data_IF_382044399004
#
_entry.id   IF_382044399004
#
_cell.length_a   1.000
_cell.length_b   1.000
_cell.length_c   1.000
_cell.angle_alpha   90.00
_cell.angle_beta   90.00
_cell.angle_gamma   90.00
#
_symmetry.space_group_name_H-M   'P 1'
#
loop_
_entity.id
_entity.type
_entity.pdbx_description
1 polymer ?
#
# COMPACT_ATOMS: atom_id res chain seq x y z
N UNK A 1 18.38 -20.24 57.51
CA UNK A 1 17.22 -19.34 57.81
C UNK A 1 16.57 -18.93 56.38
N UNK A 2 15.69 -19.63 55.50
CA UNK A 2 15.72 -19.00 54.16
C UNK A 2 14.22 -17.73 54.38
N UNK A 3 14.44 -16.48 54.30
CA UNK A 3 13.29 -15.44 53.86
C UNK A 3 13.24 -15.85 53.07
N UNK A 4 11.62 -16.53 52.38
CA UNK A 4 10.97 -16.04 51.43
C UNK A 4 10.33 -14.70 51.60
N UNK A 5 10.84 -13.81 50.59
CA UNK A 5 10.64 -12.51 50.50
C UNK A 5 9.28 -12.48 49.10
N UNK A 6 7.83 -12.56 49.68
CA UNK A 6 6.91 -12.42 48.73
C UNK A 6 6.97 -11.23 48.14
N UNK A 7 6.18 -11.00 47.06
CA UNK A 7 6.37 -9.77 45.84
C UNK A 7 5.48 -9.04 46.85
N UNK A 8 5.71 -7.79 47.20
CA UNK A 8 4.52 -6.75 47.68
C UNK A 8 3.09 -6.26 46.72
N UNK A 9 2.72 -6.13 47.01
CA UNK A 9 1.26 -5.87 46.21
C UNK A 9 1.37 -4.36 44.92
N UNK A 10 2.22 -3.54 45.60
CA UNK A 10 2.57 -2.60 44.87
C UNK A 10 3.86 -3.08 43.60
N UNK A 11 4.12 -3.86 44.11
CA UNK A 11 5.43 -4.43 42.65
C UNK A 11 4.67 -5.36 41.72
N UNK A 12 3.82 -5.93 42.08
CA UNK A 12 2.79 -6.66 41.18
C UNK A 12 1.97 -5.48 40.55
N UNK A 13 1.32 -4.60 41.08
CA UNK A 13 0.37 -3.56 40.34
C UNK A 13 1.19 -2.48 39.08
N UNK A 14 2.32 -2.56 39.87
CA UNK A 14 3.39 -1.82 39.07
C UNK A 14 3.73 -2.40 37.80
N UNK A 15 4.18 -3.86 37.98
CA UNK A 15 4.74 -4.98 37.10
C UNK A 15 3.28 -4.91 35.83
N UNK A 16 2.41 -5.46 36.68
CA UNK A 16 1.03 -5.25 35.70
C UNK A 16 0.60 -4.17 34.73
N UNK A 17 0.88 -2.92 35.94
CA UNK A 17 0.68 -2.02 34.91
C UNK A 17 1.53 -1.48 33.76
N UNK A 18 2.79 -1.66 33.99
CA UNK A 18 3.81 -1.96 33.22
C UNK A 18 3.25 -2.65 31.85
N UNK A 19 3.12 -3.89 32.10
CA UNK A 19 3.12 -5.23 31.35
C UNK A 19 1.80 -4.81 30.14
N UNK A 20 0.47 -4.51 30.70
CA UNK A 20 -0.35 -3.74 30.09
C UNK A 20 -0.32 -2.65 29.47
N UNK A 21 0.48 -1.70 29.78
CA UNK A 21 0.92 -0.45 29.01
C UNK A 21 1.97 -0.54 27.71
N UNK A 22 2.69 -1.83 28.25
CA UNK A 22 3.85 -2.45 26.89
C UNK A 22 3.04 -3.14 25.87
N UNK A 23 1.86 -4.48 26.06
CA UNK A 23 1.40 -4.93 25.24
C UNK A 23 0.69 -3.97 24.56
N UNK A 24 -0.62 -3.15 25.09
CA UNK A 24 -1.56 -2.31 24.29
C UNK A 24 -0.33 -1.23 23.37
N UNK A 25 0.70 -0.74 23.87
CA UNK A 25 1.13 0.35 22.90
C UNK A 25 2.19 -0.68 22.13
N UNK A 26 2.13 -1.50 21.76
CA UNK A 26 2.90 -2.88 21.32
C UNK A 26 1.83 -3.18 20.35
N UNK A 27 0.57 -3.79 20.39
CA UNK A 27 -0.67 -3.86 19.75
C UNK A 27 -1.26 -2.51 19.14
N UNK A 28 -0.82 -1.41 19.41
CA UNK A 28 -1.27 0.16 18.28
C UNK A 28 0.33 0.03 17.46
N UNK A 29 0.73 -0.35 17.97
CA UNK A 29 1.91 -0.07 16.91
C UNK A 29 2.18 -1.38 15.92
N UNK A 30 1.69 -2.36 16.06
CA UNK A 30 1.71 -3.65 14.94
C UNK A 30 0.06 -2.64 14.25
N UNK A 31 -0.51 -2.38 14.81
CA UNK A 31 -1.75 -2.14 13.75
C UNK A 31 -1.17 -0.67 12.77
N UNK A 32 -0.63 -0.29 13.03
CA UNK A 32 -0.04 1.35 12.13
C UNK A 32 0.60 0.91 11.14
N UNK A 33 1.72 -0.31 11.60
CA UNK A 33 1.99 -0.82 10.62
C UNK A 33 1.84 -1.72 9.54
N UNK A 34 0.77 -2.56 9.87
CA UNK A 34 0.17 -3.35 9.39
C UNK A 34 -0.29 -2.42 8.15
N UNK A 35 -0.88 -1.42 8.46
CA UNK A 35 -1.50 -0.68 7.36
C UNK A 35 -0.81 -0.15 6.66
N UNK A 36 0.69 1.04 7.18
CA UNK A 36 1.26 1.53 6.43
C UNK A 36 1.75 0.03 5.28
N UNK A 37 2.25 -0.59 5.54
CA UNK A 37 2.65 -2.14 4.82
C UNK A 37 1.69 -2.26 3.33
N UNK A 38 0.73 -2.34 4.47
CA UNK A 38 -0.81 -2.80 2.98
C UNK A 38 -0.79 -1.31 2.06
N UNK A 39 -0.78 -0.26 2.29
CA UNK A 39 -0.48 0.74 1.26
C UNK A 39 0.39 0.48 0.14
N UNK A 40 1.94 0.44 0.96
CA UNK A 40 2.98 0.40 0.29
C UNK A 40 2.74 -1.23 -0.98
N UNK A 41 2.51 -2.21 -0.57
CA UNK A 41 2.10 -3.64 -1.50
C UNK A 41 1.11 -2.81 -2.60
N UNK A 42 -0.15 -2.21 -2.41
CA UNK A 42 -0.80 -1.60 -3.36
C UNK A 42 -0.36 -0.84 -4.04
N UNK A 43 0.49 0.36 -3.53
CA UNK A 43 0.90 1.28 -4.71
C UNK A 43 2.07 0.39 -5.10
N UNK A 44 3.23 -0.52 -4.73
CA UNK A 44 3.66 -0.97 -5.53
C UNK A 44 3.30 -1.85 -6.78
N UNK A 45 2.15 -2.46 -6.88
CA UNK A 45 1.45 -3.67 -7.32
C UNK A 45 1.00 -2.45 -8.23
N UNK A 46 0.19 -1.32 -7.84
CA UNK A 46 -0.05 -0.33 -8.72
C UNK A 46 0.94 0.22 -9.96
N UNK A 47 2.04 0.36 -9.26
CA UNK A 47 3.10 0.91 -9.95
C UNK A 47 3.40 -0.12 -11.63
N UNK A 48 3.36 -1.56 -10.80
CA UNK A 48 4.08 -2.31 -11.67
C UNK A 48 3.28 -2.75 -12.82
N UNK A 49 2.11 -3.02 -12.32
CA UNK A 49 0.70 -2.70 -13.34
C UNK A 49 0.77 -1.57 -14.56
N UNK A 50 1.36 -0.58 -13.86
CA UNK A 50 1.52 0.94 -15.12
C UNK A 50 2.62 0.38 -16.12
N UNK A 51 3.65 0.27 -15.17
CA UNK A 51 5.04 -0.20 -16.13
C UNK A 51 4.49 -1.16 -16.98
N UNK A 52 3.68 -2.39 -16.79
CA UNK A 52 3.42 -3.38 -17.84
C UNK A 52 2.28 -2.81 -18.67
N UNK A 53 1.62 -1.84 -18.66
CA UNK A 53 0.82 -1.31 -19.24
C UNK A 53 1.61 -0.45 -20.38
N UNK A 54 2.41 0.97 -19.80
CA UNK A 54 3.18 1.28 -20.58
C UNK A 54 4.33 0.50 -21.73
N UNK A 55 4.35 -0.78 -21.02
CA UNK A 55 5.32 -1.46 -22.25
C UNK A 55 4.88 -2.08 -23.15
N UNK A 56 3.14 -2.59 -22.78
CA UNK A 56 2.55 -3.03 -23.84
C UNK A 56 2.34 -1.72 -24.79
N UNK A 57 1.80 -0.81 -25.08
CA UNK A 57 1.36 0.10 -25.55
C UNK A 57 2.88 0.38 -26.27
N UNK A 58 3.97 0.41 -25.69
CA UNK A 58 5.31 1.13 -26.42
C UNK A 58 5.04 0.06 -27.54
N UNK A 59 4.98 -1.31 -26.98
CA UNK A 59 5.65 -2.70 -27.90
C UNK A 59 4.53 -2.54 -29.06
N UNK A 60 3.68 -1.70 -29.12
CA UNK A 60 2.42 -1.83 -29.94
C UNK A 60 1.39 -3.25 -30.06
N UNK A 61 1.24 -3.72 -28.74
CA UNK A 61 0.69 -4.82 -28.26
C UNK A 61 -1.13 -4.40 -27.70
N UNK A 62 -1.90 -5.05 -28.60
CA UNK A 62 -3.16 -4.69 -28.18
C UNK A 62 -4.45 -4.58 -27.13
N UNK A 63 -3.76 -5.72 -26.19
CA UNK A 63 -3.36 -6.04 -25.52
C UNK A 63 -3.33 -5.38 -24.36
N UNK A 64 -4.62 -4.70 -23.37
CA UNK A 64 -4.52 -4.00 -22.32
C UNK A 64 -4.30 -5.06 -20.99
N UNK A 65 -3.39 -5.44 -20.10
CA UNK A 65 -3.59 -6.63 -18.80
C UNK A 65 -4.58 -6.46 -18.56
N UNK A 66 -5.22 -7.36 -18.03
CA UNK A 66 -6.32 -7.83 -17.03
C UNK A 66 -5.87 -7.30 -15.90
N UNK A 67 -6.68 -6.07 -15.66
CA UNK A 67 -6.31 -5.18 -13.82
C UNK A 67 -7.30 -5.47 -12.99
N UNK A 68 -6.68 -5.86 -12.30
CA UNK A 68 -7.80 -6.51 -10.99
C UNK A 68 -8.86 -5.65 -10.33
N UNK A 69 -9.97 -6.42 -9.99
CA UNK A 69 -11.16 -5.18 -9.51
C UNK A 69 -10.43 -4.00 -8.34
N UNK A 70 -9.88 -4.19 -7.45
CA UNK A 70 -8.89 -3.51 -6.66
C UNK A 70 -8.63 -2.13 -7.43
N UNK A 71 -8.18 -1.89 -8.84
CA UNK A 71 -7.93 -0.92 -9.64
C UNK A 71 -8.79 -0.34 -10.74
N UNK A 72 -9.03 0.75 -10.76
CA UNK A 72 -9.63 1.40 -11.86
C UNK A 72 -8.77 1.84 -13.26
N UNK A 73 -8.44 1.14 -13.90
CA UNK A 73 -7.41 2.16 -15.41
C UNK A 73 -8.63 3.00 -16.24
N UNK A 74 -7.98 4.27 -16.19
CA UNK A 74 -8.87 5.15 -17.39
C UNK A 74 -7.52 5.65 -18.30
N UNK A 75 -7.51 5.17 -19.13
CA UNK A 75 -6.56 5.51 -20.71
C UNK A 75 -7.56 6.64 -21.17
N UNK A 76 -7.00 7.71 -21.54
CA UNK A 76 -7.65 8.96 -22.05
C UNK A 76 -6.65 8.97 -23.30
N UNK A 77 -6.79 9.54 -24.14
CA UNK A 77 -5.92 9.92 -25.61
C UNK A 77 -6.46 11.76 -25.63
N UNK A 78 -5.88 12.79 -25.32
CA UNK A 78 -6.25 14.20 -25.36
C UNK A 78 -4.98 14.82 -26.19
N UNK A 79 -5.21 15.15 -27.14
CA UNK A 79 -4.37 16.16 -27.57
C UNK A 79 -3.05 16.00 -27.83
N UNK A 80 -2.96 14.27 -28.72
CA UNK A 80 -1.75 13.72 -29.31
C UNK A 80 -1.10 13.43 -27.98
N UNK A 81 -1.25 13.43 -26.80
CA UNK A 81 -0.73 12.93 -25.92
C UNK A 81 -1.93 11.64 -24.94
N UNK A 82 -1.01 10.49 -24.59
CA UNK A 82 -1.88 9.18 -24.34
C UNK A 82 -1.22 9.76 -22.62
N UNK A 83 -2.78 9.59 -21.71
CA UNK A 83 -2.77 9.55 -20.65
C UNK A 83 -3.65 8.58 -19.89
N UNK A 84 -2.19 7.61 -18.71
CA UNK A 84 -3.16 6.50 -18.41
C UNK A 84 -2.80 6.78 -16.52
N UNK A 85 -3.87 6.76 -16.53
CA UNK A 85 -4.58 6.66 -14.79
C UNK A 85 -4.71 5.81 -14.17
N UNK A 86 -4.31 5.01 -13.16
CA UNK A 86 -4.66 4.17 -12.31
C UNK A 86 -5.05 4.94 -11.01
N UNK A 87 -5.96 4.53 -10.75
CA UNK A 87 -6.93 4.45 -9.57
C UNK A 87 -7.19 3.09 -8.55
N UNK A 88 -6.89 3.48 -6.96
CA UNK A 88 -7.48 2.39 -6.07
C UNK A 88 -8.96 2.76 -5.66
N UNK A 89 -9.41 1.58 -5.59
CA UNK A 89 -10.71 2.10 -4.65
C UNK A 89 -10.99 1.88 -3.10
N UNK A 90 -9.49 1.30 -2.70
CA UNK A 90 -9.55 1.53 -0.73
C UNK A 90 -9.16 2.89 -0.14
N UNK A 91 -8.15 3.52 -0.88
CA UNK A 91 -7.87 4.63 -0.42
C UNK A 91 -7.84 5.34 -1.72
N UNK A 92 -7.41 7.23 -1.07
CA UNK A 92 -8.09 7.89 -2.29
C UNK A 92 -6.69 8.32 -2.64
N UNK A 93 -6.11 8.35 -4.30
CA UNK A 93 -5.14 7.59 -4.40
C UNK A 93 -5.00 7.15 -5.91
N UNK A 94 -3.95 8.21 -6.68
CA UNK A 94 -3.70 7.94 -8.50
C UNK A 94 -2.96 8.11 -8.57
N UNK A 95 -1.92 7.18 -9.72
CA UNK A 95 -0.98 7.30 -10.35
C UNK A 95 -1.35 7.92 -11.47
N UNK A 96 -1.01 9.03 -12.09
CA UNK A 96 -0.96 9.55 -13.69
C UNK A 96 0.47 9.69 -14.13
N UNK A 97 0.32 9.04 -15.50
CA UNK A 97 1.21 9.48 -16.09
C UNK A 97 0.93 9.95 -17.72
N UNK A 98 1.65 10.49 -18.29
CA UNK A 98 1.61 11.19 -19.68
C UNK A 98 2.85 11.31 -20.34
N UNK A 99 2.23 10.56 -21.58
CA UNK A 99 3.01 10.02 -22.67
C UNK A 99 2.78 10.63 -24.05
N UNK A 100 3.61 11.52 -24.28
CA UNK A 100 3.58 11.91 -25.56
C UNK A 100 3.59 11.16 -26.54
N UNK A 101 3.15 11.13 -27.46
CA UNK A 101 2.68 10.01 -28.85
C UNK A 101 4.39 9.71 -29.31
N UNK A 102 4.70 8.97 -29.04
CA UNK A 102 6.02 8.57 -30.01
C UNK A 102 5.50 7.50 -31.06
N UNK A 103 5.11 8.09 -32.11
CA UNK A 103 4.85 7.06 -33.55
C UNK A 103 2.98 6.77 -33.78
N UNK A 104 3.17 6.67 -34.88
CA UNK A 104 1.49 6.16 -35.32
C UNK A 104 1.12 4.95 -35.42
N UNK A 105 0.89 4.32 -34.24
CA UNK A 105 -0.05 3.14 -34.42
C UNK A 105 -1.80 3.03 -34.52
N UNK A 106 -2.02 3.33 -35.72
CA UNK A 106 -3.46 3.02 -36.11
C UNK A 106 -3.62 1.08 -36.18
#
# INVERSE_FOLDING_TARGET
>A
MMKQKGFSLTEVLVSLLLVTTLTLGLLQQQRQSEQILKQLIIKTQGLLILNQIEETLIAGARKIPQVSSTYHLKVQNQNNELIIQLAWNQQIGSITRNHQRVGSLL
#
